data_IF_937322407543
#
_entry.id   IF_937322407543
#
_cell.length_a   1.000
_cell.length_b   1.000
_cell.length_c   1.000
_cell.angle_alpha   90.00
_cell.angle_beta   90.00
_cell.angle_gamma   90.00
#
_symmetry.space_group_name_H-M   'P 1'
#
loop_
_entity.id
_entity.type
_entity.pdbx_description
1 polymer ?
#
# COMPACT_ATOMS: atom_id res chain seq x y z
N UNK A 1 6.23 4.04 -11.64
CA UNK A 1 5.71 3.70 -10.34
C UNK A 1 4.34 2.99 -10.22
N UNK A 2 4.09 1.79 -9.39
CA UNK A 2 2.81 0.88 -9.22
C UNK A 2 2.50 1.42 -8.02
N UNK A 3 1.18 2.25 -8.05
CA UNK A 3 0.29 1.93 -6.77
C UNK A 3 -0.68 0.50 -6.51
N UNK A 4 -0.54 0.27 -5.27
CA UNK A 4 -1.45 -0.67 -5.36
C UNK A 4 -2.47 -0.10 -4.01
N UNK A 5 -3.75 -0.63 -3.87
CA UNK A 5 -4.83 -0.39 -3.21
C UNK A 5 -5.24 -1.79 -2.69
N UNK A 6 -5.19 -2.00 -1.93
CA UNK A 6 -6.10 -3.41 -0.82
C UNK A 6 -7.15 -2.92 -0.27
N UNK A 7 -8.28 -3.39 -0.59
CA UNK A 7 -9.55 -3.11 -0.11
C UNK A 7 -10.30 -4.74 0.06
N UNK A 8 -11.35 -4.66 0.95
CA UNK A 8 -11.98 -5.45 1.84
C UNK A 8 -12.68 -5.90 2.72
N UNK A 9 -13.87 -6.36 3.00
CA UNK A 9 -14.09 -6.34 4.44
C UNK A 9 -13.11 -7.00 5.71
N UNK A 10 -13.61 -6.77 6.86
CA UNK A 10 -12.79 -7.58 7.90
C UNK A 10 -13.13 -8.96 7.59
N UNK A 11 -11.58 -9.39 7.78
CA UNK A 11 -11.26 -11.14 7.71
C UNK A 11 -11.65 -11.29 6.10
N UNK A 12 -11.49 -10.80 5.23
CA UNK A 12 -10.93 -11.20 3.45
C UNK A 12 -9.46 -10.85 3.45
N UNK A 13 -8.52 -11.35 4.45
CA UNK A 13 -7.33 -11.65 4.22
C UNK A 13 -6.68 -10.38 3.75
N UNK A 14 -6.83 -8.51 3.77
CA UNK A 14 -5.85 -7.95 3.31
C UNK A 14 -4.43 -7.22 3.91
N UNK A 15 -4.38 -8.49 4.91
CA UNK A 15 -2.98 -8.14 5.57
C UNK A 15 -1.93 -9.34 5.25
N UNK A 16 -3.00 -10.88 4.82
CA UNK A 16 -2.26 -11.63 4.68
C UNK A 16 -1.58 -11.19 2.51
N UNK A 17 -2.19 -10.40 1.52
CA UNK A 17 -2.39 -9.77 0.78
C UNK A 17 -1.07 -8.83 1.04
N UNK A 18 -0.70 -7.81 2.07
CA UNK A 18 0.08 -6.93 2.32
C UNK A 18 1.49 -7.84 2.51
N UNK A 19 1.66 -8.96 2.99
CA UNK A 19 3.13 -9.38 3.50
C UNK A 19 3.08 -9.91 2.30
N UNK A 20 2.28 -10.34 1.60
CA UNK A 20 2.77 -11.31 -0.34
C UNK A 20 3.23 -9.95 -0.69
N UNK A 21 2.57 -9.15 -0.43
CA UNK A 21 3.71 -7.79 -1.84
C UNK A 21 5.01 -7.50 -1.15
N UNK A 22 5.03 -7.44 0.22
CA UNK A 22 6.18 -7.30 0.75
C UNK A 22 6.97 -7.91 0.46
N UNK A 23 7.15 -9.32 0.00
CA UNK A 23 8.00 -10.18 -0.42
C UNK A 23 8.67 -10.21 -1.61
N UNK A 24 7.27 -9.91 -2.84
CA UNK A 24 7.51 -9.11 -3.95
C UNK A 24 8.34 -8.11 -4.34
N UNK A 25 8.83 -7.26 -3.32
CA UNK A 25 9.34 -6.26 -2.94
C UNK A 25 8.38 -4.60 -3.08
N UNK A 26 7.55 -4.82 -2.87
CA UNK A 26 6.82 -3.73 -2.47
C UNK A 26 6.96 -2.93 -1.28
N UNK A 27 7.09 -1.53 -1.23
CA UNK A 27 6.69 -0.98 0.05
C UNK A 27 5.05 -0.99 0.34
N UNK A 28 4.84 -1.42 1.52
CA UNK A 28 3.66 -2.03 2.12
C UNK A 28 2.92 -0.96 3.10
N UNK A 29 2.04 -0.02 3.22
CA UNK A 29 1.86 1.10 4.07
C UNK A 29 0.38 0.38 4.65
N UNK A 30 -0.13 -0.32 5.38
CA UNK A 30 -1.29 -0.58 6.53
C UNK A 30 -1.48 0.64 7.18
N UNK A 31 -3.53 0.87 7.15
CA UNK A 31 -4.30 1.75 7.83
C UNK A 31 -3.85 3.68 7.67
N UNK A 32 -2.82 3.86 6.26
CA UNK A 32 -2.57 4.93 5.97
C UNK A 32 -3.92 5.89 5.99
N UNK A 33 -4.34 7.19 6.63
CA UNK A 33 -5.54 8.09 6.40
C UNK A 33 -4.84 8.53 4.72
N UNK A 34 -6.39 8.16 4.34
CA UNK A 34 -6.64 8.42 2.63
C UNK A 34 -6.21 10.13 2.19
N UNK A 35 -6.22 11.18 3.28
CA UNK A 35 -5.69 12.55 3.40
C UNK A 35 -3.74 12.55 2.79
N UNK A 36 -3.37 11.50 3.43
CA UNK A 36 -1.77 11.66 3.40
C UNK A 36 -1.65 10.85 1.90
N UNK A 37 -2.45 10.27 1.34
CA UNK A 37 -1.62 9.58 0.11
C UNK A 37 -1.00 10.68 -1.04
N UNK A 38 -1.59 11.66 -1.18
CA UNK A 38 -0.75 12.78 -2.47
C UNK A 38 0.20 13.66 -1.87
N UNK A 39 0.79 13.40 -0.61
CA UNK A 39 2.02 13.70 -0.28
C UNK A 39 3.01 12.22 0.11
N UNK A 40 2.72 11.26 -0.16
CA UNK A 40 3.08 10.03 -0.03
C UNK A 40 3.81 9.51 -1.65
N UNK A 41 2.83 9.94 -2.59
CA UNK A 41 3.02 9.72 -3.78
C UNK A 41 3.70 10.67 -4.95
N UNK A 42 3.37 12.26 -3.89
CA UNK A 42 4.19 12.88 -4.92
C UNK A 42 5.46 13.21 -4.25
N UNK A 43 6.15 12.66 -3.19
CA UNK A 43 7.49 12.70 -2.92
C UNK A 43 8.34 11.54 -2.88
N UNK A 44 7.45 10.51 -3.83
CA UNK A 44 8.35 9.38 -4.30
C UNK A 44 9.75 10.00 -5.31
N UNK A 45 11.02 9.92 -4.82
CA UNK A 45 11.83 10.36 -5.86
C UNK A 45 11.87 9.66 -6.95
N UNK A 46 11.81 10.43 -8.28
CA UNK A 46 11.51 10.12 -9.83
C UNK A 46 13.10 9.17 -9.69
N UNK A 47 13.23 8.06 -9.39
CA UNK A 47 13.92 6.88 -10.52
C UNK A 47 13.58 6.88 -11.65
#
# INVERSE_FOLDING_TARGET
MDLVIISGRSGSGKSTALHQLEDEGYYAIDNLPASLLPALVGHAPAL
#
